data_IF_833967052018
#
_entry.id   IF_833967052018
#
_cell.length_a   1.000
_cell.length_b   1.000
_cell.length_c   1.000
_cell.angle_alpha   90.00
_cell.angle_beta   90.00
_cell.angle_gamma   90.00
#
_symmetry.space_group_name_H-M   'P 1'
#
loop_
_entity.id
_entity.type
_entity.pdbx_description
1 polymer ?
#
# COMPACT_ATOMS: atom_id res chain seq x y z
N UNK A 1 -2.54 5.67 22.82
CA UNK A 1 -0.67 4.82 22.84
C UNK A 1 -0.69 4.67 24.46
N UNK A 2 0.04 3.56 24.77
CA UNK A 2 0.49 3.48 26.09
C UNK A 2 1.83 4.07 26.48
N UNK A 3 2.49 3.74 27.39
CA UNK A 3 3.98 4.28 28.08
C UNK A 3 4.81 3.83 27.56
N UNK A 4 4.74 2.12 27.56
CA UNK A 4 5.54 1.44 26.45
C UNK A 4 5.84 0.94 26.00
N UNK A 5 4.81 1.88 24.47
CA UNK A 5 5.13 2.13 23.13
C UNK A 5 4.10 1.12 22.57
N UNK A 6 3.27 0.43 23.09
CA UNK A 6 2.27 -0.11 22.53
C UNK A 6 1.28 0.62 21.83
N UNK A 7 0.64 0.33 20.68
CA UNK A 7 -1.00 0.95 20.43
C UNK A 7 -1.66 0.04 20.89
N UNK A 8 -3.04 -0.02 21.32
CA UNK A 8 -4.12 -0.83 21.93
C UNK A 8 -5.33 -0.14 21.46
N UNK A 9 -5.82 -1.46 20.99
CA UNK A 9 -7.54 -0.78 21.14
C UNK A 9 -8.18 -1.41 22.22
N UNK A 10 -9.00 -0.55 23.05
CA UNK A 10 -9.58 -1.24 24.10
C UNK A 10 -11.45 -1.03 23.92
N UNK A 11 -11.41 -1.97 24.27
CA UNK A 11 -13.32 -2.12 24.29
C UNK A 11 -13.52 -1.00 25.33
N UNK A 12 -14.94 -0.26 25.33
CA UNK A 12 -15.29 0.89 26.06
C UNK A 12 -15.17 0.84 27.08
N UNK A 13 -14.39 1.28 28.52
CA UNK A 13 -14.26 1.01 29.41
C UNK A 13 -13.02 0.35 29.95
N UNK A 14 -12.44 -0.22 29.37
CA UNK A 14 -10.73 -0.20 29.05
C UNK A 14 -9.57 0.07 29.43
N UNK A 15 -8.40 -0.25 29.43
CA UNK A 15 -7.67 0.51 29.65
C UNK A 15 -6.78 0.17 30.11
N UNK A 16 -5.19 0.74 30.03
CA UNK A 16 -3.59 -0.09 30.53
C UNK A 16 -3.75 -0.47 31.77
N UNK A 17 -4.77 0.12 32.88
CA UNK A 17 -4.85 -0.23 34.26
C UNK A 17 -6.16 -1.49 34.57
N UNK A 18 -6.98 -1.20 33.34
CA UNK A 18 -8.32 -1.72 33.22
C UNK A 18 -8.67 -2.92 32.49
N UNK A 19 -7.51 -3.19 31.52
CA UNK A 19 -7.80 -4.45 30.60
C UNK A 19 -8.83 -3.96 29.78
N UNK A 20 -9.05 -5.18 28.72
CA UNK A 20 -10.18 -4.95 28.13
C UNK A 20 -9.78 -4.64 26.38
N UNK A 21 -8.39 -5.23 26.50
CA UNK A 21 -7.72 -4.78 24.48
C UNK A 21 -8.12 -6.06 23.84
N UNK A 22 -8.52 -5.37 22.86
CA UNK A 22 -9.42 -6.34 21.69
C UNK A 22 -8.14 -6.64 20.34
N UNK A 23 -7.11 -5.59 20.27
CA UNK A 23 -6.06 -5.99 19.29
C UNK A 23 -4.66 -4.86 19.76
N UNK A 24 -3.55 -4.99 19.40
CA UNK A 24 -2.33 -4.14 19.82
C UNK A 24 -1.44 -4.81 18.47
N UNK A 25 -0.58 -3.44 18.77
CA UNK A 25 0.60 -2.99 17.25
C UNK A 25 1.76 -4.39 17.99
N UNK A 26 1.67 -4.56 18.74
CA UNK A 26 2.70 -5.51 19.97
C UNK A 26 3.93 -4.61 19.85
N UNK A 27 4.11 -3.34 19.75
CA UNK A 27 5.81 -2.78 19.77
C UNK A 27 5.70 -2.00 20.86
N UNK A 28 5.39 -2.34 21.88
CA UNK A 28 5.69 -2.52 23.58
C UNK A 28 7.47 -2.67 23.71
N UNK A 29 7.60 -1.74 24.60
CA UNK A 29 9.17 -2.45 25.30
C UNK A 29 9.80 -1.52 26.30
N UNK A 30 11.21 -0.92 26.21
CA UNK A 30 11.65 -0.66 27.49
C UNK A 30 12.77 0.90 26.74
N UNK A 31 13.19 0.66 25.66
CA UNK A 31 13.90 1.86 25.14
C UNK A 31 12.64 3.38 25.67
N UNK A 32 14.52 3.99 25.74
CA UNK A 32 13.63 5.86 26.18
C UNK A 32 14.53 6.60 25.20
N UNK A 33 15.20 6.14 24.61
CA UNK A 33 16.06 6.94 23.40
C UNK A 33 14.68 7.90 22.46
N UNK A 34 14.25 7.02 22.03
CA UNK A 34 12.67 7.54 20.94
C UNK A 34 11.57 8.08 21.40
N UNK A 35 10.79 9.06 21.40
CA UNK A 35 9.07 9.32 21.91
C UNK A 35 8.51 8.38 21.06
N UNK A 36 6.98 7.20 21.91
CA UNK A 36 6.22 6.45 21.29
C UNK A 36 5.30 7.72 20.53
N UNK A 37 4.89 7.37 19.11
CA UNK A 37 3.58 7.59 18.11
C UNK A 37 3.18 7.04 17.28
N UNK A 38 2.49 7.18 17.34
CA UNK A 38 1.19 6.37 16.46
C UNK A 38 0.40 7.64 15.32
N UNK A 39 0.82 7.61 13.95
CA UNK A 39 0.88 8.60 13.07
C UNK A 39 -0.47 8.30 12.03
N UNK A 40 -0.88 8.87 10.96
CA UNK A 40 -1.70 8.73 9.81
C UNK A 40 -1.17 9.43 8.87
N UNK A 41 -0.34 9.47 8.01
CA UNK A 41 0.49 10.23 6.53
C UNK A 41 0.00 9.15 5.22
N UNK A 42 -0.37 10.00 4.64
CA UNK A 42 -0.33 9.28 3.28
C UNK A 42 -1.33 8.16 3.13
N UNK A 43 -2.37 8.09 3.69
CA UNK A 43 -2.98 6.52 3.98
C UNK A 43 -2.38 5.63 4.57
N UNK A 44 -1.35 5.28 5.25
CA UNK A 44 -0.13 4.77 6.43
C UNK A 44 -0.66 4.73 7.64
N UNK A 45 -1.51 3.88 8.34
CA UNK A 45 -1.33 3.99 9.87
C UNK A 45 0.24 3.18 10.52
N UNK A 46 0.77 4.18 11.08
CA UNK A 46 1.93 3.38 11.67
C UNK A 46 2.59 3.76 13.41
N UNK A 47 3.11 2.71 13.48
CA UNK A 47 3.43 3.13 14.92
C UNK A 47 4.64 2.90 15.28
N UNK A 48 5.66 3.71 15.71
CA UNK A 48 6.74 4.20 16.48
C UNK A 48 7.17 3.51 17.86
N UNK A 49 7.20 1.98 17.82
CA UNK A 49 7.28 1.91 19.75
C UNK A 49 8.74 1.88 20.39
N UNK A 50 8.74 1.06 21.40
CA UNK A 50 9.92 1.01 22.37
C UNK A 50 10.54 -0.22 22.39
N UNK A 51 9.98 -0.91 21.24
CA UNK A 51 10.74 -2.45 21.15
C UNK A 51 12.25 -2.17 20.52
N UNK A 52 13.04 -3.38 21.19
CA UNK A 52 14.43 -3.39 20.88
C UNK A 52 15.02 -3.44 19.74
N UNK A 53 14.06 -3.58 18.06
CA UNK A 53 14.77 -3.96 17.47
C UNK A 53 15.52 -2.50 16.57
N UNK A 54 16.46 -2.94 16.02
CA UNK A 54 17.49 -1.82 15.75
C UNK A 54 16.87 -0.78 14.70
N UNK A 55 15.59 -0.80 14.01
CA UNK A 55 14.76 -0.28 13.58
C UNK A 55 14.12 0.65 14.10
N UNK A 56 13.87 0.76 15.40
CA UNK A 56 12.77 0.96 16.25
C UNK A 56 11.52 -0.14 15.89
N UNK A 57 11.13 -0.26 16.85
CA UNK A 57 9.80 -1.61 16.89
C UNK A 57 8.54 -0.79 16.34
N UNK A 58 8.40 -0.66 14.74
CA UNK A 58 7.79 -0.14 13.69
C UNK A 58 6.40 -1.07 13.90
N UNK A 59 5.34 -0.95 13.64
CA UNK A 59 4.01 -1.58 13.28
C UNK A 59 3.59 -0.73 12.42
N UNK A 60 3.16 -1.31 11.22
CA UNK A 60 2.54 -0.39 9.94
C UNK A 60 1.48 -1.50 9.69
N UNK A 61 0.45 -0.62 8.72
CA UNK A 61 -0.26 -1.31 8.03
C UNK A 61 -0.34 -1.85 6.67
N UNK A 62 0.40 -0.61 6.12
CA UNK A 62 1.50 -1.51 5.00
C UNK A 62 0.14 -0.47 3.84
N UNK A 63 -0.57 0.49 3.67
CA UNK A 63 -1.49 1.06 3.39
C UNK A 63 -1.37 2.15 2.72
N UNK A 64 0.28 2.51 1.76
CA UNK A 64 -0.20 4.07 1.21
C UNK A 64 -0.56 4.59 0.28
N UNK A 65 -1.38 5.40 0.53
CA UNK A 65 -1.99 6.09 -0.70
C UNK A 65 -1.00 6.53 -1.78
N UNK A 66 -1.02 6.26 -3.37
CA UNK A 66 -0.36 6.65 -4.09
C UNK A 66 -0.88 7.68 -5.31
N UNK A 67 -0.35 8.34 -5.65
CA UNK A 67 -1.13 9.52 -7.04
C UNK A 67 -1.81 8.57 -7.71
N UNK A 68 -3.31 8.98 -8.43
CA UNK A 68 -4.01 8.55 -9.18
C UNK A 68 -3.43 8.23 -10.46
N UNK A 69 -2.33 8.14 -10.98
CA UNK A 69 -1.69 8.18 -11.95
C UNK A 69 -0.07 7.61 -12.23
N UNK A 70 0.41 6.74 -13.49
CA UNK A 70 1.54 6.31 -13.41
C UNK A 70 2.29 6.95 -14.67
N UNK A 71 3.23 7.41 -14.95
CA UNK A 71 4.08 7.50 -16.74
C UNK A 71 4.70 6.51 -16.67
N UNK A 72 5.13 6.66 -18.45
CA UNK A 72 6.09 5.56 -19.19
C UNK A 72 7.48 5.99 -18.55
N UNK A 73 8.16 7.37 -18.22
CA UNK A 73 8.95 8.04 -17.74
C UNK A 73 9.70 6.98 -16.33
N UNK A 74 8.91 6.44 -16.19
CA UNK A 74 9.25 5.68 -14.25
C UNK A 74 10.95 5.09 -14.67
N UNK A 75 12.21 6.49 -14.25
CA UNK A 75 12.83 6.54 -13.49
C UNK A 75 12.85 5.78 -11.97
N UNK A 76 12.58 5.01 -11.34
CA UNK A 76 12.84 4.69 -9.92
C UNK A 76 11.79 4.27 -9.12
N UNK A 77 11.88 3.23 -8.06
CA UNK A 77 11.14 2.91 -7.16
C UNK A 77 10.04 3.52 -6.34
N UNK A 78 10.30 5.19 -6.45
CA UNK A 78 9.66 5.94 -5.88
C UNK A 78 8.00 6.01 -6.03
N UNK A 79 8.11 6.20 -7.31
CA UNK A 79 6.50 6.38 -7.90
C UNK A 79 5.91 5.06 -8.04
N UNK A 80 6.32 3.66 -8.36
CA UNK A 80 5.87 2.41 -8.30
C UNK A 80 4.72 2.22 -7.32
N UNK A 81 3.89 1.34 -7.31
CA UNK A 81 3.18 1.18 -6.58
C UNK A 81 3.46 -0.27 -6.11
N UNK A 82 3.41 -0.42 -5.12
CA UNK A 82 3.64 -1.70 -3.99
C UNK A 82 2.54 -2.63 -4.05
N UNK A 83 2.49 -3.90 -3.37
CA UNK A 83 1.50 -4.27 -2.47
C UNK A 83 0.83 -3.66 -1.22
N UNK A 84 0.06 -3.71 -1.05
CA UNK A 84 -0.50 -2.40 -0.23
C UNK A 84 -1.32 -1.18 -0.40
N UNK A 85 -0.17 -0.67 -1.81
CA UNK A 85 -0.61 0.60 -2.16
C UNK A 85 -1.88 0.97 -2.84
N UNK A 86 -2.66 2.13 -2.88
CA UNK A 86 -3.88 2.25 -3.41
C UNK A 86 -3.71 3.93 -3.66
N UNK A 87 -4.79 4.10 -4.76
CA UNK A 87 -5.12 5.19 -4.77
C UNK A 87 -6.47 5.48 -4.69
N UNK A 88 -7.28 6.67 -5.32
CA UNK A 88 -8.82 6.99 -5.03
C UNK A 88 -9.21 8.10 -6.28
N UNK A 89 -10.74 7.81 -6.69
CA UNK A 89 -11.12 8.67 -7.74
C UNK A 89 -11.90 9.56 -6.53
N UNK A 90 -13.09 10.03 -7.19
CA UNK A 90 -14.35 10.61 -7.02
C UNK A 90 -15.56 9.40 -6.24
N UNK A 91 -15.51 8.47 -7.28
CA UNK A 91 -16.20 7.45 -7.22
C UNK A 91 -15.56 6.01 -6.99
N UNK A 92 -14.35 5.85 -7.11
CA UNK A 92 -13.70 4.06 -6.50
C UNK A 92 -12.13 4.63 -5.99
N UNK A 93 -12.32 3.35 -5.35
CA UNK A 93 -10.81 3.51 -5.03
C UNK A 93 -10.05 1.86 -5.80
N UNK A 94 -8.86 2.45 -6.15
CA UNK A 94 -7.63 1.37 -6.80
C UNK A 94 -7.20 0.36 -6.10
N UNK A 95 -6.87 -0.35 -5.92
CA UNK A 95 -6.44 -0.81 -4.75
C UNK A 95 -5.06 -2.09 -5.45
N UNK A 96 -3.86 -2.10 -4.85
CA UNK A 96 -2.56 -3.13 -5.26
C UNK A 96 -2.94 -3.56 -4.18
N UNK A 97 -3.35 -5.01 -3.59
CA UNK A 97 -3.71 -5.29 -2.72
C UNK A 97 -2.40 -6.14 -2.30
N UNK A 98 -2.63 -6.70 -0.69
CA UNK A 98 -1.42 -7.52 -0.16
C UNK A 98 -1.26 -9.43 -0.56
N UNK A 99 -2.46 -9.31 -1.48
CA UNK A 99 -2.22 -10.70 -1.65
C UNK A 99 -1.31 -10.58 -3.29
N UNK A 100 -1.13 -9.42 -3.43
CA UNK A 100 -0.90 -9.34 -5.03
C UNK A 100 -1.69 -8.81 -6.05
N UNK A 101 -3.21 -8.94 -5.78
CA UNK A 101 -4.33 -8.24 -6.93
C UNK A 101 -4.48 -7.34 -7.20
N UNK A 102 -4.98 -6.17 -8.12
CA UNK A 102 -5.45 -5.11 -8.33
C UNK A 102 -6.40 -5.03 -8.22
N UNK A 103 -7.33 -4.09 -7.33
CA UNK A 103 -8.57 -4.65 -7.34
C UNK A 103 -9.14 -3.00 -7.49
N UNK A 104 -10.54 -2.82 -8.21
CA UNK A 104 -11.49 -1.75 -8.06
C UNK A 104 -12.58 -1.90 -7.44
N UNK A 105 -12.48 -0.95 -6.63
CA UNK A 105 -13.72 -0.93 -5.62
C UNK A 105 -14.68 0.42 -5.89
N UNK A 106 -15.85 0.17 -6.06
CA UNK A 106 -17.25 1.56 -6.04
C UNK A 106 -17.12 1.80 -4.68
N UNK A 107 -17.14 3.24 -4.87
CA UNK A 107 -17.37 3.76 -2.97
C UNK A 107 -18.46 3.71 -2.50
N UNK A 108 -19.64 4.00 -3.15
CA UNK A 108 -20.75 4.22 -2.83
C UNK A 108 -21.43 2.45 -2.11
N UNK A 109 -20.76 1.76 -2.22
CA UNK A 109 -21.16 -0.03 -1.75
C UNK A 109 -20.07 -0.90 -1.41
N UNK A 110 -18.97 0.09 -1.77
CA UNK A 110 -17.93 -1.20 -1.30
C UNK A 110 -17.44 -2.45 -2.39
N UNK A 111 -18.05 -2.48 -3.70
CA UNK A 111 -18.56 -3.76 -4.32
C UNK A 111 -16.91 -3.68 -5.29
N UNK A 112 -16.44 -4.58 -5.42
CA UNK A 112 -15.35 -4.98 -6.60
C UNK A 112 -16.11 -5.37 -7.93
N UNK A 113 -15.47 -4.40 -8.90
CA UNK A 113 -16.07 -3.95 -9.90
C UNK A 113 -15.16 -3.88 -11.15
N UNK A 114 -13.98 -4.67 -10.84
CA UNK A 114 -12.51 -5.21 -12.01
C UNK A 114 -11.91 -5.54 -10.51
N UNK A 115 -10.77 -6.53 -11.78
CA UNK A 115 -9.69 -7.20 -10.89
C UNK A 115 -8.87 -7.47 -11.86
N UNK A 116 -7.38 -7.21 -11.88
CA UNK A 116 -6.47 -7.97 -12.59
C UNK A 116 -6.44 -9.57 -12.27
N UNK A 117 -6.89 -10.80 -11.50
CA UNK A 117 -6.80 -11.49 -11.05
C UNK A 117 -5.13 -12.21 -11.07
N UNK A 118 -4.87 -11.20 -10.46
CA UNK A 118 -3.22 -11.46 -10.19
C UNK A 118 -2.74 -12.49 -8.69
N UNK A 119 -4.10 -12.63 -7.86
CA UNK A 119 -3.93 -12.85 -6.19
C UNK A 119 -2.89 -14.26 -6.22
N UNK A 120 -2.10 -14.31 -4.79
CA UNK A 120 -1.32 -15.40 -4.97
C UNK A 120 0.33 -15.06 -4.82
N UNK A 121 0.76 -16.00 -4.54
CA UNK A 121 2.39 -16.02 -4.28
C UNK A 121 2.83 -15.42 -3.21
N UNK A 122 4.17 -15.63 -3.18
CA UNK A 122 5.11 -15.46 -1.86
C UNK A 122 5.71 -13.91 -2.08
N UNK A 123 5.82 -13.83 -3.73
CA UNK A 123 6.38 -12.36 -4.05
C UNK A 123 5.46 -11.22 -3.99
N UNK A 124 5.96 -10.06 -3.30
CA UNK A 124 5.56 -8.86 -3.93
C UNK A 124 5.33 -8.47 -4.80
N UNK A 125 4.44 -7.72 -5.46
CA UNK A 125 4.46 -6.78 -6.72
C UNK A 125 4.51 -5.45 -6.72
N UNK A 126 4.78 -5.44 -7.87
CA UNK A 126 4.91 -3.46 -8.42
C UNK A 126 4.44 -3.29 -9.61
N UNK A 127 2.93 -2.11 -9.68
CA UNK A 127 2.47 -1.99 -10.70
C UNK A 127 3.03 -0.45 -10.91
N UNK A 128 3.76 -0.95 -12.51
CA UNK A 128 4.78 0.05 -12.82
C UNK A 128 4.31 0.37 -14.48
N UNK A 129 4.93 1.28 -14.70
CA UNK A 129 4.73 1.50 -15.98
C UNK A 129 6.75 2.09 -16.97
N UNK A 130 6.89 0.92 -17.00
CA UNK A 130 8.52 1.33 -17.45
C UNK A 130 8.53 2.01 -18.23
N UNK A 131 10.19 3.08 -18.34
CA UNK A 131 10.19 3.19 -19.69
C UNK A 131 10.59 2.25 -21.03
N UNK A 132 11.20 1.16 -20.70
CA UNK A 132 11.86 0.07 -21.36
C UNK A 132 10.42 -0.59 -22.37
N UNK A 133 8.93 -0.42 -21.23
CA UNK A 133 7.74 -0.98 -21.84
C UNK A 133 7.08 -0.38 -22.36
N UNK A 134 7.86 0.97 -22.98
CA UNK A 134 7.08 2.26 -23.75
C UNK A 134 5.33 2.13 -23.74
N UNK A 135 5.27 2.45 -22.38
CA UNK A 135 3.71 2.91 -22.15
C UNK A 135 2.67 1.74 -22.03
N UNK A 136 3.37 0.14 -22.06
CA UNK A 136 2.66 -1.22 -20.92
C UNK A 136 2.58 -0.83 -19.84
N UNK A 137 1.39 -0.72 -18.72
CA UNK A 137 1.20 -0.90 -17.54
C UNK A 137 1.30 -2.25 -17.22
N UNK A 138 2.38 -2.50 -16.16
CA UNK A 138 2.71 -4.23 -15.55
C UNK A 138 1.98 -4.11 -14.30
N UNK A 139 1.89 -5.67 -13.90
CA UNK A 139 2.02 -5.80 -12.65
C UNK A 139 3.08 -6.98 -12.67
N UNK A 140 4.44 -6.56 -11.95
CA UNK A 140 5.08 -7.91 -12.09
C UNK A 140 5.59 -7.90 -10.90
N UNK A 141 6.27 -9.26 -10.58
CA UNK A 141 7.14 -9.55 -9.21
C UNK A 141 8.31 -8.62 -8.98
N UNK A 142 8.55 -7.83 -7.89
CA UNK A 142 9.32 -6.81 -7.01
C UNK A 142 10.75 -7.08 -7.13
N UNK A 143 11.32 -6.74 -8.14
CA UNK A 143 12.75 -6.63 -8.33
C UNK A 143 13.75 -5.40 -8.04
N UNK A 144 15.20 -5.57 -7.79
CA UNK A 144 15.92 -4.24 -7.69
C UNK A 144 16.55 -3.98 -8.71
N UNK A 145 16.31 -4.71 -10.14
CA UNK A 145 16.27 -4.48 -11.57
C UNK A 145 15.21 -4.05 -12.10
N UNK A 146 13.97 -4.15 -11.65
CA UNK A 146 12.78 -4.03 -12.37
C UNK A 146 12.79 -4.92 -13.50
N UNK A 147 12.72 -6.45 -13.28
CA UNK A 147 13.21 -7.15 -14.29
C UNK A 147 12.61 -8.50 -14.25
N UNK A 148 11.65 -8.09 -12.62
CA UNK A 148 10.71 -9.36 -12.26
C UNK A 148 9.83 -9.80 -13.36
N UNK A 149 9.22 -11.35 -13.01
CA UNK A 149 8.24 -11.35 -13.92
C UNK A 149 6.76 -11.24 -14.16
N UNK A 150 6.50 -10.97 -15.22
CA UNK A 150 5.38 -10.03 -15.37
C UNK A 150 3.78 -10.89 -15.20
N UNK A 151 3.02 -10.57 -14.22
CA UNK A 151 2.04 -11.79 -13.96
C UNK A 151 0.73 -11.25 -14.30
N UNK A 152 0.64 -9.63 -15.47
CA UNK A 152 -0.38 -9.08 -15.76
C UNK A 152 0.06 -8.05 -16.39
N UNK A 153 -0.40 -7.71 -17.93
CA UNK A 153 -0.02 -6.47 -18.54
C UNK A 153 -1.52 -6.02 -19.05
N UNK A 154 -0.95 -4.42 -20.03
CA UNK A 154 -2.30 -3.68 -20.33
C UNK A 154 -2.40 -4.24 -21.96
N UNK A 155 -0.81 -4.40 -22.45
CA UNK A 155 -0.81 -4.78 -24.08
C UNK A 155 -0.53 -3.39 -25.05
N UNK A 156 -0.39 -2.36 -24.18
CA UNK A 156 -0.42 -1.12 -24.74
C UNK A 156 1.13 -0.59 -24.90
N UNK A 157 2.19 -1.32 -25.14
CA UNK A 157 3.46 -1.09 -25.20
C UNK A 157 3.46 -0.59 -26.98
N UNK A 158 4.24 0.22 -26.87
CA UNK A 158 5.00 0.84 -28.23
C UNK A 158 4.48 2.44 -28.22
N UNK A 159 3.78 2.90 -27.13
CA UNK A 159 3.23 4.12 -27.09
C UNK A 159 4.04 4.72 -26.12
N UNK A 160 5.50 5.72 -26.22
CA UNK A 160 6.13 6.33 -25.28
C UNK A 160 5.28 7.56 -25.33
N UNK A 161 5.33 8.10 -23.68
CA UNK A 161 4.89 9.13 -22.79
C UNK A 161 3.34 9.21 -22.78
N UNK A 162 3.18 7.60 -22.73
CA UNK A 162 2.01 7.20 -22.46
C UNK A 162 1.35 7.25 -20.81
N UNK A 163 0.66 7.72 -20.20
CA UNK A 163 -0.16 7.44 -18.83
C UNK A 163 -1.19 6.70 -18.83
N UNK A 164 -0.74 6.09 -17.40
CA UNK A 164 -1.98 5.35 -16.78
C UNK A 164 -2.90 6.15 -16.03
N UNK A 165 -3.99 6.79 -15.94
CA UNK A 165 -4.85 7.35 -15.19
C UNK A 165 -6.53 6.92 -14.45
N UNK A 166 -6.61 7.06 -13.25
CA UNK A 166 -7.66 6.76 -12.53
C UNK A 166 -8.33 8.02 -12.78
N UNK A 167 -9.43 7.62 -13.35
CA UNK A 167 -10.28 9.49 -13.31
C UNK A 167 -11.78 9.14 -12.50
N UNK A 168 -12.11 10.50 -12.42
CA UNK A 168 -13.48 10.49 -11.11
C UNK A 168 -14.71 10.13 -11.52
N UNK A 169 -15.19 9.52 -12.88
CA UNK A 169 -16.21 9.06 -13.48
C UNK A 169 -15.96 7.74 -12.99
N UNK A 170 -14.54 7.02 -12.44
CA UNK A 170 -14.42 5.58 -12.39
C UNK A 170 -13.73 4.55 -13.72
N UNK A 171 -13.42 5.05 -14.61
CA UNK A 171 -12.38 4.83 -15.55
C UNK A 171 -11.09 4.74 -14.38
N UNK A 172 -10.41 3.77 -15.47
CA UNK A 172 -9.33 3.55 -15.10
C UNK A 172 -8.52 2.94 -16.82
N UNK A 173 -7.87 4.28 -17.24
CA UNK A 173 -7.36 4.34 -18.86
C UNK A 173 -6.10 4.19 -18.30
N UNK A 174 -5.57 3.59 -19.67
CA UNK A 174 -3.51 4.05 -20.36
C UNK A 174 -3.47 4.36 -22.02
#
# INVERSE_FOLDING_TARGET
>A
MQEDGNFVIYKQGGGPQTGGGIWHTATYGTRTDWRPKAYLVGGEFAVDGRGNSAAGQRWSSRTVERQNQLCSDFEGAGYAWGSGNWAQSATVWLVLQQDNNLVMYRKRDGKAIWNSGTYGGSQRVTLQMLYKDRGDLTIANASLNNDGAVRWRTYTGGNPDAWALLQDDGNFVV
#
